data_IF_213842808065
#
_entry.id   IF_213842808065
#
_cell.length_a   1.000
_cell.length_b   1.000
_cell.length_c   1.000
_cell.angle_alpha   90.00
_cell.angle_beta   90.00
_cell.angle_gamma   90.00
#
_symmetry.space_group_name_H-M   'P 1'
#
loop_
_entity.id
_entity.type
_entity.pdbx_description
1 polymer ?
#
# COMPACT_ATOMS: atom_id res chain seq x y z
N UNK A 1 33.00 5.90 -42.16
CA UNK A 1 34.06 5.69 -41.71
C UNK A 1 33.91 4.86 -40.40
N UNK A 2 35.02 4.18 -40.35
CA UNK A 2 35.16 2.64 -38.88
C UNK A 2 34.48 3.06 -37.63
N UNK A 3 33.91 2.31 -36.93
CA UNK A 3 33.80 1.03 -37.11
C UNK A 3 32.95 0.08 -36.28
N UNK A 4 32.12 -0.36 -36.22
CA UNK A 4 31.39 -1.70 -35.60
C UNK A 4 32.71 -2.37 -34.21
N UNK A 5 32.00 -2.46 -33.10
CA UNK A 5 33.10 -3.33 -32.55
C UNK A 5 32.01 -4.57 -31.58
N UNK A 6 32.25 -5.53 -32.68
CA UNK A 6 31.79 -7.24 -32.17
C UNK A 6 33.12 -7.29 -31.21
N UNK A 7 32.93 -8.06 -30.06
CA UNK A 7 33.45 -9.00 -29.48
C UNK A 7 32.56 -10.08 -29.47
N UNK A 8 32.26 -11.02 -30.56
CA UNK A 8 32.11 -12.53 -30.29
C UNK A 8 32.59 -13.29 -28.89
N UNK A 9 32.21 -13.65 -28.18
CA UNK A 9 32.66 -15.27 -27.00
C UNK A 9 31.62 -16.23 -27.34
N UNK A 10 31.74 -17.10 -28.23
CA UNK A 10 31.42 -18.28 -28.67
C UNK A 10 31.46 -19.10 -27.71
N UNK A 11 30.47 -19.82 -26.97
CA UNK A 11 30.16 -21.11 -26.08
C UNK A 11 29.31 -21.98 -26.47
N UNK A 12 29.28 -22.44 -26.72
CA UNK A 12 28.65 -23.91 -27.38
C UNK A 12 27.47 -24.11 -26.68
N UNK A 13 26.76 -24.86 -27.96
CA UNK A 13 25.32 -24.99 -27.74
C UNK A 13 25.11 -26.53 -26.74
N UNK A 14 23.86 -26.26 -26.03
CA UNK A 14 23.14 -27.70 -26.02
C UNK A 14 21.50 -27.17 -25.73
N UNK A 15 20.90 -27.88 -26.89
CA UNK A 15 19.52 -28.21 -27.11
C UNK A 15 19.18 -29.13 -25.92
N UNK A 16 18.29 -28.17 -25.44
CA UNK A 16 17.41 -29.07 -24.02
C UNK A 16 15.62 -29.07 -24.60
N UNK A 17 14.99 -30.06 -24.57
CA UNK A 17 13.67 -30.52 -25.22
C UNK A 17 12.97 -30.07 -24.14
N UNK A 18 11.97 -29.55 -24.33
CA UNK A 18 10.04 -28.97 -24.11
C UNK A 18 9.93 -29.35 -22.13
N UNK A 19 9.72 -28.68 -21.91
CA UNK A 19 9.78 -29.13 -20.42
C UNK A 19 8.61 -27.74 -19.70
N UNK A 20 7.86 -28.23 -18.68
CA UNK A 20 6.78 -27.06 -18.29
C UNK A 20 7.23 -25.89 -18.03
N UNK A 21 6.80 -24.88 -18.29
CA UNK A 21 6.98 -23.48 -16.85
C UNK A 21 6.97 -23.67 -15.82
N UNK A 22 8.19 -23.55 -15.11
CA UNK A 22 8.06 -23.70 -13.74
C UNK A 22 7.57 -22.50 -13.68
N UNK A 23 6.16 -22.53 -12.69
CA UNK A 23 6.32 -21.51 -11.84
C UNK A 23 7.41 -20.52 -11.06
N UNK A 24 7.49 -19.69 -11.70
CA UNK A 24 8.52 -18.77 -10.80
C UNK A 24 8.11 -19.02 -9.44
N UNK A 25 9.07 -20.17 -8.73
CA UNK A 25 8.91 -20.27 -6.97
C UNK A 25 9.77 -18.87 -7.01
N UNK A 26 9.16 -17.89 -6.34
CA UNK A 26 9.64 -16.40 -6.13
C UNK A 26 10.23 -16.82 -5.40
N UNK A 27 11.93 -16.79 -4.91
CA UNK A 27 12.54 -16.82 -3.15
C UNK A 27 12.13 -16.46 -2.73
N UNK A 28 11.64 -17.14 -1.13
CA UNK A 28 11.68 -16.62 -0.09
C UNK A 28 12.59 -15.62 0.05
N UNK A 29 11.94 -14.44 -0.75
CA UNK A 29 12.88 -13.32 -0.37
C UNK A 29 12.50 -12.25 0.15
N UNK A 30 13.07 -11.48 1.21
CA UNK A 30 12.35 -10.53 1.88
C UNK A 30 11.57 -9.88 1.49
N UNK A 31 10.61 -9.30 2.29
CA UNK A 31 9.32 -8.50 1.34
C UNK A 31 10.15 -7.09 0.67
N UNK A 32 9.88 -7.09 -0.55
CA UNK A 32 10.40 -5.84 -0.99
C UNK A 32 9.66 -4.20 -0.75
N UNK A 33 9.84 -4.18 0.58
CA UNK A 33 9.07 -3.17 1.63
C UNK A 33 9.91 -2.15 0.76
N UNK A 34 11.19 -1.64 0.37
CA UNK A 34 11.65 -0.45 0.71
C UNK A 34 11.26 0.26 -1.09
N UNK A 35 10.75 -0.83 -1.76
CA UNK A 35 9.69 -0.40 -3.37
C UNK A 35 8.75 0.07 -2.91
N UNK A 36 7.68 -0.84 -2.31
CA UNK A 36 6.49 -0.29 -1.47
C UNK A 36 6.39 1.28 -1.24
N UNK A 37 7.52 1.19 -0.33
CA UNK A 37 7.41 2.61 0.57
C UNK A 37 7.96 3.73 -0.47
N UNK A 38 8.79 2.94 -1.42
CA UNK A 38 9.08 4.26 -2.65
C UNK A 38 8.05 4.73 -3.56
N UNK A 39 6.98 4.11 -3.89
CA UNK A 39 5.48 3.62 -4.07
C UNK A 39 4.63 4.70 -3.65
N UNK A 40 4.15 4.29 -2.61
CA UNK A 40 3.65 5.07 -1.87
C UNK A 40 3.97 6.52 -0.84
N UNK A 41 5.09 6.74 -1.23
CA UNK A 41 5.93 7.95 -0.82
C UNK A 41 5.55 8.75 -2.26
N UNK A 42 5.90 8.35 -3.29
CA UNK A 42 5.49 9.26 -4.47
C UNK A 42 3.85 9.62 -5.03
N UNK A 43 3.13 8.18 -3.95
CA UNK A 43 1.74 8.77 -4.26
C UNK A 43 1.48 10.15 -4.30
N UNK A 44 0.72 10.20 -5.53
CA UNK A 44 -0.45 11.84 -5.53
C UNK A 44 -1.26 11.80 -4.46
N UNK A 45 -2.14 10.48 -4.08
CA UNK A 45 -2.99 10.25 -3.51
C UNK A 45 -2.73 10.28 -1.47
N UNK A 46 -1.43 10.18 -1.48
CA UNK A 46 -0.96 9.86 -0.46
C UNK A 46 -0.11 11.32 -0.09
N UNK A 47 0.38 12.25 -0.83
CA UNK A 47 1.16 13.32 -0.94
C UNK A 47 0.48 14.63 -1.08
N UNK A 48 -0.90 14.24 -1.38
CA UNK A 48 -1.80 15.40 -1.20
C UNK A 48 -3.09 15.16 -0.20
N UNK A 49 -2.65 14.28 0.87
CA UNK A 49 -3.36 14.03 1.82
C UNK A 49 -3.48 15.07 2.59
N UNK A 50 -4.27 15.68 3.53
CA UNK A 50 -4.10 16.63 4.25
C UNK A 50 -3.57 16.48 5.52
N UNK A 51 -3.16 17.38 6.12
CA UNK A 51 -2.02 16.68 7.86
C UNK A 51 -0.80 16.69 7.41
N UNK A 52 -0.13 16.69 6.23
CA UNK A 52 0.79 16.77 5.94
C UNK A 52 2.12 17.99 6.17
N UNK A 53 0.89 18.95 5.55
CA UNK A 53 1.15 20.56 5.64
C UNK A 53 1.20 20.82 6.92
N UNK A 54 1.39 20.26 7.95
CA UNK A 54 1.98 20.96 8.97
C UNK A 54 3.74 20.55 9.32
N UNK A 55 3.95 20.00 7.88
CA UNK A 55 5.49 19.18 8.84
C UNK A 55 6.42 18.54 9.47
N UNK A 56 4.62 17.75 10.36
CA UNK A 56 5.33 16.96 11.74
C UNK A 56 5.53 15.30 11.10
N UNK A 57 4.51 15.72 10.36
CA UNK A 57 4.52 13.82 9.56
C UNK A 57 4.88 13.92 8.15
N UNK A 58 5.74 13.31 7.50
CA UNK A 58 5.76 13.59 6.25
C UNK A 58 5.32 12.40 5.28
N UNK A 59 4.73 11.74 4.52
CA UNK A 59 4.11 10.79 3.45
C UNK A 59 5.08 9.79 3.41
N UNK A 60 6.23 10.11 3.66
CA UNK A 60 7.50 9.33 3.89
C UNK A 60 7.17 8.37 5.50
N UNK A 61 7.31 9.16 6.51
CA UNK A 61 6.87 8.56 7.63
C UNK A 61 5.73 7.83 7.63
N UNK A 62 4.56 8.12 7.06
CA UNK A 62 3.21 7.74 7.09
C UNK A 62 3.84 6.22 6.27
N UNK A 63 4.17 6.48 5.12
CA UNK A 63 4.84 4.98 4.31
C UNK A 63 5.37 4.02 4.74
N UNK A 64 6.34 4.42 6.04
CA UNK A 64 7.14 3.62 6.87
C UNK A 64 6.32 2.97 7.78
N UNK A 65 5.09 3.30 7.90
CA UNK A 65 4.12 3.31 9.30
C UNK A 65 3.54 1.94 8.90
N UNK A 66 2.51 2.20 7.43
CA UNK A 66 2.16 1.23 6.83
C UNK A 66 3.17 -0.07 6.34
N UNK A 67 4.02 0.17 5.53
CA UNK A 67 5.70 -0.81 6.15
C UNK A 67 5.63 -1.68 7.20
N UNK A 68 5.38 -1.16 8.22
CA UNK A 68 5.88 -2.17 9.48
C UNK A 68 4.81 -2.78 9.85
N UNK A 69 3.30 -2.11 9.17
CA UNK A 69 1.68 -2.73 9.48
C UNK A 69 2.23 -3.91 8.52
N UNK A 70 2.38 -4.15 7.48
CA UNK A 70 2.50 -5.41 6.48
C UNK A 70 3.71 -6.26 6.38
N UNK A 71 4.46 -5.88 7.44
CA UNK A 71 5.26 -6.73 7.85
C UNK A 71 5.39 -7.68 8.98
N UNK A 72 4.12 -7.16 10.02
CA UNK A 72 3.53 -8.00 10.63
C UNK A 72 2.41 -8.84 10.16
N UNK A 73 2.03 -8.38 9.27
CA UNK A 73 0.37 -8.62 8.47
C UNK A 73 0.49 -10.09 7.50
N UNK A 74 2.08 -10.83 8.00
CA UNK A 74 2.11 -12.03 7.26
C UNK A 74 1.89 -11.78 5.61
N UNK A 75 2.10 -11.33 5.11
CA UNK A 75 1.83 -10.92 3.63
C UNK A 75 2.78 -11.29 2.77
N UNK A 76 2.70 -12.39 1.32
CA UNK A 76 3.38 -12.59 1.12
C UNK A 76 4.12 -11.59 -0.55
N UNK A 77 5.41 -11.98 -1.02
CA UNK A 77 5.24 -10.73 -2.14
C UNK A 77 5.11 -10.60 -2.67
N UNK A 78 4.06 -11.52 -3.29
CA UNK A 78 3.03 -11.52 -4.38
C UNK A 78 2.09 -10.26 -3.53
N UNK A 79 2.00 -10.26 -2.48
CA UNK A 79 0.48 -8.68 -2.04
C UNK A 79 1.02 -7.88 -1.78
N UNK A 80 2.55 -7.78 -1.14
CA UNK A 80 3.27 -6.63 -1.33
C UNK A 80 3.82 -5.79 -2.61
N UNK A 81 3.73 -6.34 -3.97
CA UNK A 81 3.69 -6.10 -5.35
C UNK A 81 2.61 -5.86 -6.30
N UNK A 82 1.48 -6.24 -5.21
CA UNK A 82 -0.12 -5.62 -5.85
C UNK A 82 -0.14 -4.32 -5.13
N UNK A 83 0.07 -4.23 -3.57
CA UNK A 83 0.13 -3.21 -2.84
C UNK A 83 0.91 -1.96 -3.70
N UNK A 84 2.07 -2.37 -3.88
CA UNK A 84 3.37 -1.46 -4.98
C UNK A 84 2.80 -0.77 -5.82
N UNK A 85 1.61 -1.88 -6.69
CA UNK A 85 1.08 -1.27 -7.84
C UNK A 85 -0.05 -0.67 -7.87
N UNK A 86 -0.61 -0.60 -6.86
CA UNK A 86 -1.97 0.23 -6.15
C UNK A 86 -1.14 1.53 -6.03
N UNK A 87 -0.45 1.83 -5.70
CA UNK A 87 0.34 3.32 -5.93
C UNK A 87 1.00 3.91 -6.84
N UNK A 88 0.93 3.02 -7.37
CA UNK A 88 1.59 3.28 -9.04
C UNK A 88 0.71 3.65 -9.95
N UNK A 89 -0.64 3.58 -10.08
CA UNK A 89 -1.80 2.91 -10.43
C UNK A 89 -1.67 2.32 -11.66
N UNK A 90 -0.94 1.27 -11.28
CA UNK A 90 -0.53 0.03 -12.08
C UNK A 90 -1.38 -1.34 -12.32
N UNK A 91 -2.29 -1.47 -11.26
CA UNK A 91 -3.34 -2.56 -11.45
C UNK A 91 -4.17 -2.88 -12.45
N UNK A 92 -4.01 -3.82 -13.35
CA UNK A 92 -4.75 -3.81 -14.44
C UNK A 92 -5.70 -4.64 -14.00
N UNK A 93 -7.20 -5.14 -15.34
CA UNK A 93 -8.31 -6.33 -14.87
C UNK A 93 -7.52 -7.46 -14.78
N UNK A 94 -6.24 -7.75 -15.83
CA UNK A 94 -5.85 -9.02 -15.38
C UNK A 94 -5.63 -9.19 -14.21
N UNK A 95 -4.74 -8.27 -13.82
CA UNK A 95 -3.99 -8.74 -12.17
C UNK A 95 -5.65 -8.56 -11.17
N UNK A 96 -6.77 -8.14 -11.47
CA UNK A 96 -7.98 -7.93 -10.62
C UNK A 96 -8.01 -9.47 -10.81
N UNK A 97 -8.23 -10.02 -11.92
CA UNK A 97 -8.72 -11.51 -12.37
C UNK A 97 -7.93 -12.63 -11.81
N UNK A 98 -6.65 -11.99 -11.82
CA UNK A 98 -6.05 -13.31 -11.39
C UNK A 98 -5.12 -13.03 -9.74
N UNK A 99 -5.97 -12.22 -9.20
CA UNK A 99 -5.93 -12.65 -7.38
C UNK A 99 -7.62 -12.00 -6.93
N UNK A 100 -7.94 -13.36 -6.73
CA UNK A 100 -8.80 -13.15 -6.47
C UNK A 100 -9.35 -12.48 -4.88
N UNK A 101 -8.25 -12.53 -4.13
CA UNK A 101 -8.18 -11.50 -3.27
C UNK A 101 -7.68 -10.14 -2.71
N UNK A 102 -7.67 -9.57 -3.96
CA UNK A 102 -7.20 -8.54 -4.15
C UNK A 102 -8.11 -6.82 -3.10
N UNK A 103 -9.67 -7.25 -3.62
CA UNK A 103 -10.17 -6.70 -2.46
C UNK A 103 -9.84 -7.26 -1.13
N UNK A 104 -9.69 -7.89 -0.87
CA UNK A 104 -9.40 -8.50 0.43
C UNK A 104 -8.11 -7.98 1.17
N UNK A 105 -7.04 -7.66 0.38
CA UNK A 105 -6.00 -7.05 0.57
C UNK A 105 -5.87 -5.66 0.48
N UNK A 106 -6.57 -4.72 -0.01
CA UNK A 106 -7.26 -3.51 -0.19
C UNK A 106 -7.67 -3.14 0.44
N UNK A 107 -8.54 -3.79 1.15
CA UNK A 107 -9.24 -3.36 2.56
C UNK A 107 -8.29 -3.73 3.65
N UNK A 108 -7.53 -4.65 3.64
CA UNK A 108 -6.60 -4.98 4.83
C UNK A 108 -5.51 -3.35 4.85
N UNK A 109 -4.85 -2.92 3.85
CA UNK A 109 -3.98 -1.71 3.44
C UNK A 109 -4.98 -1.04 3.99
N UNK A 110 -6.14 -0.13 3.46
CA UNK A 110 -6.91 0.65 4.03
C UNK A 110 -6.57 0.77 5.78
N UNK A 111 -7.07 -0.80 6.60
CA UNK A 111 -7.35 -0.80 7.96
C UNK A 111 -5.53 -0.17 8.52
N UNK A 112 -4.66 -0.41 7.51
CA UNK A 112 -3.02 -0.20 7.97
C UNK A 112 -2.67 1.01 7.93
N UNK A 113 -3.52 1.95 6.71
CA UNK A 113 -3.68 3.00 6.28
C UNK A 113 -4.11 3.70 7.94
N UNK A 114 -5.45 3.85 8.02
CA UNK A 114 -6.35 4.23 9.06
C UNK A 114 -5.79 4.16 10.49
N UNK A 115 -4.90 3.10 10.99
CA UNK A 115 -4.30 2.96 12.10
C UNK A 115 -2.55 3.75 12.35
N UNK A 116 -2.07 3.93 10.96
CA UNK A 116 -1.27 4.57 10.76
C UNK A 116 -1.14 6.18 10.89
N UNK A 117 -2.71 6.84 9.82
CA UNK A 117 -3.21 7.79 10.36
C UNK A 117 -3.60 8.69 11.48
N UNK A 118 -4.12 7.43 12.74
CA UNK A 118 -3.80 7.57 13.70
C UNK A 118 -3.21 7.62 14.75
N UNK A 119 -1.77 6.72 14.54
CA UNK A 119 -0.87 6.32 15.35
C UNK A 119 0.05 7.61 15.08
N UNK A 120 -0.22 8.09 13.95
CA UNK A 120 0.88 9.62 13.53
C UNK A 120 0.02 10.85 13.88
N UNK A 121 -1.39 11.14 14.12
CA UNK A 121 -2.44 12.36 14.66
C UNK A 121 -2.82 12.95 13.07
N UNK A 122 -2.28 12.44 12.13
CA UNK A 122 -3.00 12.30 10.74
C UNK A 122 -4.42 12.74 10.83
N UNK A 123 -5.39 13.58 10.17
CA UNK A 123 -6.84 13.85 9.78
C UNK A 123 -7.68 12.78 9.86
N UNK A 124 -8.24 11.75 10.25
CA UNK A 124 -9.13 10.62 9.59
C UNK A 124 -9.86 11.00 8.10
N UNK A 125 -9.88 10.06 7.36
CA UNK A 125 -10.73 10.66 5.82
C UNK A 125 -12.40 10.98 6.30
N UNK A 126 -12.87 12.06 6.26
CA UNK A 126 -13.42 12.93 6.63
C UNK A 126 -15.10 12.42 6.14
N UNK A 127 -14.90 10.79 5.69
CA UNK A 127 -16.03 10.04 5.87
C UNK A 127 -16.70 9.26 6.98
N UNK A 128 -15.25 9.46 8.42
CA UNK A 128 -16.05 9.09 9.51
C UNK A 128 -15.97 9.72 10.04
N UNK A 129 -17.71 10.09 10.72
CA UNK A 129 -18.03 10.52 11.71
C UNK A 129 -17.36 10.11 12.70
N UNK A 130 -16.99 10.96 14.01
CA UNK A 130 -16.62 10.09 15.00
C UNK A 130 -18.11 9.76 15.82
N UNK A 131 -18.29 8.37 16.21
CA UNK A 131 -18.64 7.73 17.00
C UNK A 131 -18.25 8.09 18.10
N UNK A 132 -19.00 9.49 18.75
CA UNK A 132 -18.32 9.59 19.78
C UNK A 132 -19.51 9.03 21.31
N UNK A 133 -19.44 7.53 21.28
CA UNK A 133 -19.77 6.57 22.35
C UNK A 133 -19.17 7.22 23.27
N UNK A 134 -19.27 7.92 24.09
CA UNK A 134 -19.47 8.37 25.51
C UNK A 134 -20.20 9.34 26.14
N UNK A 135 -21.16 9.09 26.78
CA UNK A 135 -21.73 10.16 28.02
C UNK A 135 -23.19 10.36 28.05
N UNK A 136 -24.04 9.23 28.72
CA UNK A 136 -25.42 9.75 29.43
C UNK A 136 -25.51 10.52 30.19
N UNK A 137 -26.44 11.32 29.94
CA UNK A 137 -27.81 12.22 30.75
C UNK A 137 -28.01 13.64 30.33
N UNK A 138 -29.11 14.00 30.97
CA UNK A 138 -30.47 13.52 30.61
C UNK A 138 -31.11 14.36 29.87
N UNK A 139 -32.19 14.28 28.97
CA UNK A 139 -32.81 15.14 28.35
C UNK A 139 -33.59 15.89 29.82
N UNK A 140 -33.21 17.76 29.08
CA UNK A 140 -33.64 18.68 29.57
C UNK A 140 -34.92 19.15 29.21
N UNK A 141 -36.36 18.62 28.93
CA UNK A 141 -37.81 19.36 28.81
C UNK A 141 -37.66 19.84 30.38
N UNK A 142 -37.58 21.45 30.20
CA UNK A 142 -38.05 21.89 31.12
C UNK A 142 -38.52 23.02 30.55
N UNK A 143 -39.65 23.51 29.90
CA UNK A 143 -40.44 25.02 29.20
C UNK A 143 -39.96 25.89 30.40
N UNK A 144 -39.59 27.42 30.10
CA UNK A 144 -40.08 28.60 30.63
C UNK A 144 -39.53 29.64 29.84
N UNK A 145 -40.13 30.55 29.25
CA UNK A 145 -39.43 31.71 28.80
C UNK A 145 -39.65 33.29 29.57
N UNK A 146 -38.66 33.51 30.01
CA UNK A 146 -39.23 34.75 31.71
C UNK A 146 -39.70 35.98 31.75
N UNK A 147 -40.47 36.06 32.25
CA UNK A 147 -41.12 37.52 32.81
C UNK A 147 -42.53 37.90 32.36
#
# INVERSE_FOLDING_TARGET
>A
MYAMRACIWLGACAAFVIGAVPALAAPAGKLNIDTFVAACAGDPNVTEEPGFEAGKVTPKSYCDCVAGELGKAKLTQKDVDMLTKMHKEEISDADAEAYPTLEDLLNANEGYEDSCKKSLGLPADEDTVPDDGQGDAPSGDDASPPE
#
